data_IF_315080377116
#
_entry.id   IF_315080377116
#
_cell.length_a   1.000
_cell.length_b   1.000
_cell.length_c   1.000
_cell.angle_alpha   90.00
_cell.angle_beta   90.00
_cell.angle_gamma   90.00
#
_symmetry.space_group_name_H-M   'P 1'
#
loop_
_entity.id
_entity.type
_entity.pdbx_description
1 polymer ?
#
# COMPACT_ATOMS: atom_id res chain seq x y z
N UNK A 1 -7.88 -16.36 3.50
CA UNK A 1 -7.80 -17.75 2.91
C UNK A 1 -6.71 -17.94 2.25
N UNK A 2 -5.67 -18.42 2.19
CA UNK A 2 -4.61 -18.51 1.36
C UNK A 2 -4.62 -19.15 -0.23
N UNK A 3 -3.87 -18.86 -1.34
CA UNK A 3 -4.38 -19.72 -2.68
C UNK A 3 -4.13 -21.29 -2.10
N UNK A 4 -3.66 -21.93 -1.46
CA UNK A 4 -3.39 -23.11 -1.20
C UNK A 4 -4.87 -23.63 -0.48
N UNK A 5 -5.17 -23.26 -0.09
CA UNK A 5 -6.09 -23.33 1.03
C UNK A 5 -7.40 -23.27 -0.23
N UNK A 6 -7.61 -22.24 -0.74
CA UNK A 6 -8.68 -22.22 -1.90
C UNK A 6 -8.71 -23.14 -2.96
N UNK A 7 -7.14 -23.48 -3.67
CA UNK A 7 -6.90 -24.74 -4.30
C UNK A 7 -7.42 -25.94 -4.11
N UNK A 8 -7.13 -26.19 -2.86
CA UNK A 8 -7.45 -27.61 -2.19
C UNK A 8 -9.63 -27.64 -2.13
N UNK A 9 -10.01 -27.08 -1.75
CA UNK A 9 -11.64 -26.38 -1.83
C UNK A 9 -11.97 -26.31 -3.14
N UNK A 10 -10.80 -25.73 -4.35
CA UNK A 10 -11.64 -25.60 -5.44
C UNK A 10 -11.22 -27.13 -6.23
N UNK A 11 -10.38 -28.03 -6.07
CA UNK A 11 -10.46 -29.55 -6.77
C UNK A 11 -11.09 -30.37 -5.59
N UNK A 12 -11.56 -30.36 -4.68
CA UNK A 12 -12.28 -30.94 -4.12
C UNK A 12 -14.04 -30.87 -4.44
N UNK A 13 -14.06 -29.46 -4.88
CA UNK A 13 -15.45 -29.32 -5.47
C UNK A 13 -15.50 -29.99 -7.08
N UNK A 14 -14.50 -29.81 -8.03
CA UNK A 14 -14.24 -30.24 -9.10
C UNK A 14 -14.51 -32.03 -8.90
N UNK A 15 -14.02 -32.64 -8.12
CA UNK A 15 -14.31 -34.24 -7.16
C UNK A 15 -15.85 -34.44 -7.83
N UNK A 16 -16.32 -33.68 -7.34
CA UNK A 16 -18.12 -33.82 -7.87
C UNK A 16 -18.86 -33.08 -8.79
N UNK A 17 -18.09 -32.49 -9.88
CA UNK A 17 -18.53 -31.78 -10.94
C UNK A 17 -17.81 -32.44 -12.16
N UNK A 18 -17.69 -33.76 -12.22
CA UNK A 18 -16.84 -34.42 -13.15
C UNK A 18 -16.73 -33.50 -14.88
N UNK A 19 -17.77 -32.90 -15.39
CA UNK A 19 -17.35 -32.09 -16.25
C UNK A 19 -16.41 -30.73 -16.38
N UNK A 20 -15.85 -30.63 -15.48
CA UNK A 20 -14.93 -29.74 -15.66
C UNK A 20 -13.26 -30.56 -15.55
N UNK A 21 -13.57 -31.84 -15.53
CA UNK A 21 -12.49 -32.61 -15.67
C UNK A 21 -11.86 -32.80 -17.22
N UNK A 22 -12.79 -32.71 -18.38
CA UNK A 22 -12.35 -32.42 -19.19
C UNK A 22 -11.48 -31.81 -19.80
N UNK A 23 -10.65 -31.74 -21.35
CA UNK A 23 -9.49 -30.52 -21.41
C UNK A 23 -10.25 -29.74 -21.98
N UNK A 24 -11.78 -29.41 -23.07
CA UNK A 24 -12.47 -28.36 -23.47
C UNK A 24 -13.31 -27.54 -21.71
N UNK A 25 -13.59 -27.97 -20.90
CA UNK A 25 -13.36 -27.60 -19.99
C UNK A 25 -12.80 -26.40 -18.88
N UNK A 26 -11.37 -26.99 -19.58
CA UNK A 26 -9.94 -26.80 -18.46
C UNK A 26 -10.12 -24.81 -18.69
N UNK A 27 -10.29 -24.23 -19.95
CA UNK A 27 -9.96 -23.00 -19.70
C UNK A 27 -11.23 -21.93 -18.91
N UNK A 28 -12.74 -22.67 -18.90
CA UNK A 28 -13.84 -22.44 -18.15
C UNK A 28 -13.13 -22.39 -16.61
N UNK A 29 -12.50 -23.91 -16.32
CA UNK A 29 -11.78 -24.73 -15.00
C UNK A 29 -11.18 -22.69 -14.37
N UNK A 30 -10.89 -22.89 -15.81
CA UNK A 30 -9.20 -21.14 -15.40
C UNK A 30 -9.83 -20.18 -14.71
N UNK A 31 -11.00 -19.88 -15.55
CA UNK A 31 -11.59 -18.32 -15.53
C UNK A 31 -12.20 -18.25 -14.53
N UNK A 32 -13.01 -19.55 -14.13
CA UNK A 32 -13.68 -20.16 -12.66
C UNK A 32 -12.60 -19.81 -11.42
N UNK A 33 -11.25 -20.58 -11.33
CA UNK A 33 -10.41 -20.50 -10.44
C UNK A 33 -10.05 -19.05 -10.59
N UNK A 34 -9.59 -18.29 -11.73
CA UNK A 34 -9.30 -17.37 -11.61
C UNK A 34 -10.14 -15.91 -11.13
N UNK A 35 -11.61 -16.46 -10.99
CA UNK A 35 -12.36 -15.09 -10.46
C UNK A 35 -12.73 -15.51 -8.98
N UNK A 36 -12.19 -16.41 -8.50
CA UNK A 36 -12.36 -16.75 -6.72
C UNK A 36 -10.64 -16.43 -6.58
N UNK A 37 -9.93 -15.90 -7.10
CA UNK A 37 -8.56 -15.18 -6.40
C UNK A 37 -8.97 -13.89 -6.26
N UNK A 38 -8.27 -13.40 -4.90
CA UNK A 38 -8.06 -12.26 -4.16
C UNK A 38 -7.65 -11.17 -5.27
N UNK A 39 -7.78 -10.05 -5.80
CA UNK A 39 -7.43 -8.99 -6.50
C UNK A 39 -6.37 -8.46 -6.75
N UNK A 40 -5.79 -9.18 -5.53
CA UNK A 40 -3.69 -8.55 -5.88
C UNK A 40 -3.29 -9.50 -6.53
N UNK A 41 -3.78 -11.16 -6.35
CA UNK A 41 -2.73 -12.18 -7.09
C UNK A 41 -3.87 -12.15 -8.50
N UNK A 42 -5.20 -12.05 -8.59
CA UNK A 42 -5.69 -12.27 -9.77
C UNK A 42 -4.81 -11.38 -10.71
N UNK A 43 -4.19 -9.72 -10.79
CA UNK A 43 -4.25 -9.01 -11.64
C UNK A 43 -2.76 -9.79 -11.95
N UNK A 44 -1.85 -9.70 -11.01
CA UNK A 44 -0.98 -10.79 -12.03
C UNK A 44 -1.05 -11.83 -12.45
N UNK A 45 -1.86 -12.47 -12.25
CA UNK A 45 -2.64 -13.99 -13.24
C UNK A 45 -3.06 -13.95 -14.35
N UNK A 46 -3.70 -13.04 -14.58
CA UNK A 46 -4.76 -12.39 -15.18
C UNK A 46 -3.64 -11.78 -16.47
N UNK A 47 -2.65 -11.45 -16.39
CA UNK A 47 -1.67 -10.72 -17.03
C UNK A 47 -0.75 -11.93 -18.20
N UNK A 48 -0.85 -13.51 -17.26
CA UNK A 48 -0.04 -14.59 -17.67
C UNK A 48 -1.21 -15.35 -18.44
N UNK A 49 -2.33 -15.08 -18.88
CA UNK A 49 -3.11 -15.49 -19.90
C UNK A 49 -3.47 -17.17 -19.54
N UNK A 50 -2.75 -17.36 -18.37
CA UNK A 50 -3.03 -18.73 -18.34
C UNK A 50 -4.07 -20.29 -18.41
N UNK A 51 -4.13 -20.67 -19.21
CA UNK A 51 -5.37 -21.53 -19.63
C UNK A 51 -5.51 -23.22 -19.83
N UNK A 52 -4.03 -23.69 -18.21
CA UNK A 52 -3.66 -24.61 -18.29
C UNK A 52 -3.92 -24.98 -16.49
N UNK A 53 -5.21 -25.84 -15.99
CA UNK A 53 -5.72 -25.41 -14.63
C UNK A 53 -4.00 -25.86 -13.44
N UNK A 54 -3.39 -26.65 -14.00
CA UNK A 54 -1.99 -27.40 -12.86
C UNK A 54 -1.24 -26.06 -12.87
N UNK A 55 -1.26 -25.27 -13.89
CA UNK A 55 0.34 -23.88 -13.92
C UNK A 55 -0.23 -22.77 -13.68
N UNK A 56 -1.74 -22.72 -13.63
CA UNK A 56 -2.66 -21.31 -12.83
C UNK A 56 -2.58 -21.78 -11.73
N UNK A 57 -3.02 -23.15 -10.90
CA UNK A 57 -2.60 -23.18 -9.62
C UNK A 57 -1.37 -22.78 -8.72
N UNK A 58 -0.34 -23.39 -9.69
CA UNK A 58 0.79 -23.45 -9.20
C UNK A 58 1.47 -21.73 -9.14
N UNK A 59 1.21 -20.98 -10.25
CA UNK A 59 1.70 -19.38 -10.54
C UNK A 59 0.93 -18.74 -9.08
N UNK A 60 -0.13 -18.99 -8.94
CA UNK A 60 -1.28 -18.94 -8.08
C UNK A 60 -0.22 -18.94 -6.76
N UNK A 61 -0.39 -20.08 -6.05
CA UNK A 61 0.34 -20.20 -4.92
C UNK A 61 2.24 -19.54 -4.83
N UNK A 62 2.64 -18.92 -6.22
CA UNK A 62 3.78 -18.34 -5.66
C UNK A 62 3.53 -17.51 -5.58
N UNK A 63 2.82 -15.94 -6.29
CA UNK A 63 2.49 -15.17 -6.10
C UNK A 63 1.55 -15.06 -4.60
N UNK A 64 0.87 -15.56 -4.09
CA UNK A 64 0.69 -15.37 -2.73
C UNK A 64 1.28 -16.02 -2.15
N UNK A 65 2.72 -16.50 -1.64
CA UNK A 65 3.80 -16.43 -1.15
C UNK A 65 4.28 -15.15 -1.60
N UNK A 66 4.82 -14.79 -2.03
CA UNK A 66 5.63 -13.77 -2.71
C UNK A 66 5.04 -12.07 -1.97
N UNK A 67 3.84 -12.20 -2.16
CA UNK A 67 2.79 -10.91 -1.68
C UNK A 67 2.80 -10.99 -0.54
N UNK A 68 2.69 -12.58 0.52
CA UNK A 68 3.17 -12.34 1.74
C UNK A 68 4.63 -12.17 1.98
N UNK A 69 5.50 -12.57 1.51
CA UNK A 69 6.83 -12.13 1.67
C UNK A 69 7.26 -10.50 1.66
N UNK A 70 6.84 -10.27 0.75
CA UNK A 70 6.60 -8.74 0.32
C UNK A 70 6.14 -7.87 1.53
N UNK A 71 4.79 -8.18 1.39
CA UNK A 71 4.01 -7.36 2.86
C UNK A 71 5.13 -7.52 4.57
N UNK A 72 5.29 -8.97 4.74
CA UNK A 72 6.22 -9.07 5.96
C UNK A 72 7.73 -8.53 5.82
N UNK A 73 8.21 -7.88 4.56
CA UNK A 73 9.57 -7.28 4.61
C UNK A 73 8.96 -6.02 4.62
N UNK A 74 8.13 -5.07 4.07
CA UNK A 74 7.75 -3.74 4.45
C UNK A 74 7.21 -3.28 5.68
N UNK A 75 6.61 -4.37 6.22
CA UNK A 75 6.04 -4.35 7.57
C UNK A 75 7.47 -4.10 8.42
N UNK A 76 8.48 -5.27 8.67
CA UNK A 76 9.39 -5.39 9.34
C UNK A 76 10.20 -3.97 9.06
N UNK A 77 10.32 -3.49 8.01
CA UNK A 77 11.40 -2.69 7.47
C UNK A 77 10.63 -1.30 8.10
N UNK A 78 9.57 -1.02 7.72
CA UNK A 78 8.67 0.28 8.70
C UNK A 78 8.84 0.31 10.22
N UNK A 79 8.74 -0.94 11.13
CA UNK A 79 8.58 -0.90 12.33
C UNK A 79 10.27 -0.95 12.78
N UNK A 80 11.53 -1.12 12.13
CA UNK A 80 12.21 -0.42 12.24
C UNK A 80 12.71 1.16 12.44
N UNK A 81 11.80 1.38 11.46
CA UNK A 81 11.95 3.10 10.78
C UNK A 81 10.84 4.00 11.80
N UNK A 82 9.78 3.24 12.56
CA UNK A 82 8.98 4.09 13.24
C UNK A 82 9.98 4.05 14.79
N UNK A 83 11.30 3.17 15.20
CA UNK A 83 11.67 3.68 16.47
C UNK A 83 12.59 4.27 16.33
N UNK A 84 13.13 5.14 15.12
CA UNK A 84 13.97 5.86 14.93
C UNK A 84 13.51 7.70 15.24
N UNK A 85 12.79 7.73 15.10
CA UNK A 85 11.49 9.12 15.56
C UNK A 85 10.85 9.45 16.57
N UNK A 86 11.85 8.60 17.55
CA UNK A 86 12.51 8.78 18.86
C UNK A 86 13.94 9.98 19.24
N UNK A 87 14.42 9.64 17.74
CA UNK A 87 15.75 10.81 18.25
C UNK A 87 15.56 12.03 17.55
N UNK A 88 15.37 13.29 18.88
CA UNK A 88 15.19 13.85 18.51
C UNK A 88 16.15 15.01 18.07
N UNK A 89 15.25 16.23 17.31
CA UNK A 89 15.98 16.93 16.24
C UNK A 89 17.37 17.37 16.78
N UNK A 90 18.62 17.35 15.98
CA UNK A 90 20.04 17.70 16.36
C UNK A 90 20.06 19.03 16.63
N UNK A 91 19.06 20.32 16.71
CA UNK A 91 19.61 21.21 16.96
C UNK A 91 18.02 21.62 17.66
N UNK A 92 17.66 20.87 18.88
CA UNK A 92 17.32 21.84 20.01
C UNK A 92 18.01 22.59 20.40
N UNK A 93 18.72 23.81 20.54
CA UNK A 93 19.33 24.83 21.12
C UNK A 93 18.00 25.33 22.10
N UNK A 94 17.96 24.83 23.15
CA UNK A 94 16.81 25.34 24.27
C UNK A 94 17.41 25.86 25.71
N UNK A 95 18.22 26.29 25.47
CA UNK A 95 18.75 27.39 27.20
C UNK A 95 17.04 28.21 26.82
N UNK A 96 16.49 27.77 27.75
CA UNK A 96 15.54 29.05 28.18
C UNK A 96 14.76 28.12 29.27
N UNK A 97 14.77 29.23 30.60
CA UNK A 97 14.13 28.75 31.76
C UNK A 97 12.84 28.79 31.84
N UNK A 98 11.38 28.46 32.96
CA UNK A 98 10.02 29.44 33.11
C UNK A 98 10.23 30.07 32.75
N UNK A 99 9.24 29.78 31.95
CA UNK A 99 7.68 30.11 33.27
C UNK A 99 6.24 30.11 31.68
N UNK A 100 5.17 29.49 32.79
CA UNK A 100 3.64 30.17 32.04
C UNK A 100 3.28 29.41 30.92
N UNK A 101 2.25 28.37 31.29
CA UNK A 101 1.11 28.82 30.51
C UNK A 101 0.48 27.73 29.54
N UNK A 102 -0.28 27.47 29.11
CA UNK A 102 -1.80 26.90 28.65
C UNK A 102 -1.60 26.01 27.39
N UNK A 103 -2.35 25.29 27.67
CA UNK A 103 -3.27 24.37 26.43
C UNK A 103 -3.82 25.12 25.32
N UNK A 104 -3.43 24.92 23.71
CA UNK A 104 -4.66 24.79 22.90
C UNK A 104 -3.73 24.72 21.35
N UNK A 105 -4.25 23.93 20.47
CA UNK A 105 -3.70 23.47 18.88
C UNK A 105 -3.73 25.16 18.74
N UNK A 106 -2.60 25.19 17.30
CA UNK A 106 -2.42 26.09 16.70
C UNK A 106 -1.19 25.74 15.44
N UNK A 107 -2.00 25.79 14.38
CA UNK A 107 -1.29 25.56 13.06
C UNK A 107 -0.33 26.79 12.73
N UNK A 108 1.07 26.53 13.34
CA UNK A 108 1.91 28.39 13.49
C UNK A 108 2.40 27.85 12.27
N UNK A 109 2.18 28.31 10.86
CA UNK A 109 2.89 28.70 10.25
C UNK A 109 3.75 29.76 9.97
N UNK A 110 4.73 29.69 9.82
CA UNK A 110 6.03 30.80 10.13
C UNK A 110 5.33 32.13 9.55
N UNK A 111 5.97 32.63 10.17
CA UNK A 111 5.64 34.27 9.07
C UNK A 111 6.21 34.37 7.94
N UNK A 112 5.54 34.02 6.83
CA UNK A 112 6.19 33.86 5.38
C UNK A 112 6.36 35.17 4.91
N UNK A 113 7.17 35.65 4.54
CA UNK A 113 7.30 36.65 4.09
C UNK A 113 7.09 36.81 2.61
N UNK A 114 6.29 38.04 2.43
CA UNK A 114 5.98 37.82 0.71
C UNK A 114 7.07 37.48 0.09
N UNK A 115 6.94 36.36 -0.61
CA UNK A 115 8.15 36.19 -2.00
C UNK A 115 7.92 37.20 -3.07
N UNK A 116 7.03 38.01 -3.12
CA UNK A 116 7.50 39.39 -4.25
C UNK A 116 7.96 40.58 -3.24
N UNK A 117 8.17 40.84 -2.00
CA UNK A 117 8.32 41.99 -1.78
C UNK A 117 9.43 42.06 -0.37
N UNK A 118 9.20 40.80 -0.05
CA UNK A 118 10.43 40.29 1.16
C UNK A 118 9.51 40.65 2.82
N UNK A 119 8.57 41.31 2.61
CA UNK A 119 8.03 41.93 3.68
C UNK A 119 7.19 41.17 5.05
N UNK A 120 7.35 40.70 5.60
CA UNK A 120 6.18 39.98 6.58
C UNK A 120 5.13 40.78 6.17
N UNK A 121 3.62 39.83 6.60
CA UNK A 121 2.29 40.03 7.30
C UNK A 121 1.20 40.60 6.34
N UNK A 122 1.65 40.04 4.81
CA UNK A 122 0.48 40.05 3.62
C UNK A 122 1.22 38.67 2.59
N UNK A 123 0.09 37.85 2.16
CA UNK A 123 0.48 37.20 1.36
C UNK A 123 1.10 37.67 -0.13
N UNK A 124 1.31 36.82 -1.22
CA UNK A 124 1.70 36.91 -2.23
C UNK A 124 0.63 37.83 -2.93
N UNK A 125 -0.78 36.95 -2.80
CA UNK A 125 -1.71 37.41 -3.94
C UNK A 125 -2.01 39.09 -2.84
N UNK A 126 -1.89 39.41 -1.99
CA UNK A 126 -1.91 41.06 -1.68
C UNK A 126 -1.16 42.11 -1.66
N UNK A 127 0.18 41.92 -2.48
CA UNK A 127 1.05 42.25 -2.39
C UNK A 127 0.83 43.55 -3.26
N UNK A 128 1.20 44.84 -2.63
CA UNK A 128 0.88 46.07 -2.97
C UNK A 128 2.02 46.45 -4.22
N UNK A 129 2.92 45.76 -4.32
CA UNK A 129 3.86 45.68 -5.59
C UNK A 129 3.76 44.62 -6.58
N UNK A 130 2.39 44.03 -5.97
CA UNK A 130 2.22 43.05 -7.43
C UNK A 130 1.86 43.48 -9.09
N UNK A 131 1.55 44.73 -9.25
CA UNK A 131 1.33 45.50 -9.88
C UNK A 131 2.45 46.52 -10.64
N UNK A 132 3.28 46.12 -11.10
CA UNK A 132 4.52 46.46 -12.08
C UNK A 132 4.69 45.98 -13.05
#
# INVERSE_FOLDING_TARGET
MSVSEYAAKFEELCRFVPHYNTMEAEEDKCVKFENGLRPDIKQLIGFNEIRYFPTLVNKSRICDKDGRAKANYYKAVNEKRGKDLGRGKPYDKRGKKADEGGSSGGRGGGVRDCFICGVPGHRFFECPKKDG
#
